data_IF_611011668701
#
_entry.id   IF_611011668701
#
_cell.length_a   1.000
_cell.length_b   1.000
_cell.length_c   1.000
_cell.angle_alpha   90.00
_cell.angle_beta   90.00
_cell.angle_gamma   90.00
#
_symmetry.space_group_name_H-M   'P 1'
#
loop_
_entity.id
_entity.type
_entity.pdbx_description
1 polymer ?
#
# COMPACT_ATOMS: atom_id res chain seq x y z
N UNK A 1 -23.56 -2.83 0.92
CA UNK A 1 -22.66 -2.97 1.15
C UNK A 1 -21.97 -1.88 1.27
N UNK A 2 -21.38 -1.89 2.18
CA UNK A 2 -20.22 -0.56 2.37
C UNK A 2 -18.69 -1.16 2.03
N UNK A 3 -18.56 -0.31 0.80
CA UNK A 3 -16.96 -0.23 0.10
C UNK A 3 -15.72 -0.54 1.11
N UNK A 4 -15.28 -1.50 1.71
CA UNK A 4 -14.27 -1.04 2.84
C UNK A 4 -13.00 -0.30 2.15
N UNK A 5 -13.03 0.77 3.20
CA UNK A 5 -12.00 1.70 2.69
C UNK A 5 -11.00 2.06 3.65
N UNK A 6 -9.57 1.60 3.58
CA UNK A 6 -9.04 2.11 4.45
C UNK A 6 -8.05 3.09 4.01
N UNK A 7 -7.75 4.09 4.74
CA UNK A 7 -6.53 5.33 5.04
C UNK A 7 -5.12 5.00 4.63
N UNK A 8 -4.55 5.25 3.63
CA UNK A 8 -2.72 4.74 4.16
C UNK A 8 -2.15 5.63 5.15
N UNK A 9 -1.92 6.29 6.19
CA UNK A 9 -1.01 7.27 6.83
C UNK A 9 0.66 6.50 6.90
N UNK A 10 1.04 7.56 6.90
CA UNK A 10 2.25 7.65 7.24
C UNK A 10 2.27 8.66 8.78
N UNK A 11 2.23 8.02 9.91
CA UNK A 11 2.35 9.35 11.01
C UNK A 11 1.14 9.86 11.45
N UNK A 12 1.49 11.31 10.90
CA UNK A 12 0.26 12.13 10.82
C UNK A 12 0.02 12.32 9.63
N UNK A 13 0.53 11.54 8.23
CA UNK A 13 0.07 12.47 6.64
C UNK A 13 -0.54 11.24 6.19
N UNK A 14 -1.33 11.52 5.32
CA UNK A 14 -2.28 10.48 4.55
C UNK A 14 -1.04 10.69 3.27
N UNK A 15 -1.17 9.66 3.38
CA UNK A 15 -0.53 9.39 1.68
C UNK A 15 -1.53 8.98 0.87
N UNK A 16 -2.85 8.14 0.84
CA UNK A 16 -3.77 7.73 0.34
C UNK A 16 -4.85 7.00 0.68
N UNK A 17 -5.92 6.82 -0.22
CA UNK A 17 -7.51 6.31 0.38
C UNK A 17 -7.14 4.90 -0.50
N UNK A 18 -7.38 3.62 0.05
CA UNK A 18 -8.09 2.44 -0.16
C UNK A 18 -9.33 2.13 -0.63
N UNK A 19 -9.87 1.55 -1.39
CA UNK A 19 -10.66 1.53 -1.57
C UNK A 19 -10.83 -0.04 -2.04
N UNK A 20 -11.91 -0.78 -1.14
CA UNK A 20 -11.64 -2.18 -1.39
C UNK A 20 -12.47 -2.47 -2.96
N UNK A 21 -11.91 -3.54 -3.42
CA UNK A 21 -12.83 -4.32 -4.72
C UNK A 21 -12.60 -5.52 -5.00
N UNK A 22 -11.95 -6.12 -4.38
CA UNK A 22 -12.08 -7.16 -3.91
C UNK A 22 -10.97 -8.10 -2.79
N UNK A 23 -11.59 -9.56 -2.74
CA UNK A 23 -10.34 -10.14 -1.73
C UNK A 23 -10.22 -11.93 -2.25
N UNK A 24 -9.46 -11.57 -2.65
CA UNK A 24 -8.72 -12.69 -3.24
C UNK A 24 -8.30 -13.77 -2.10
N UNK A 25 -7.56 -15.33 -2.07
CA UNK A 25 -7.73 -16.00 -1.21
C UNK A 25 -6.16 -15.69 -0.41
N UNK A 26 -5.38 -14.46 -1.02
CA UNK A 26 -4.14 -14.20 -0.22
C UNK A 26 -3.86 -12.76 -0.17
N UNK A 27 -4.82 -11.89 -1.12
CA UNK A 27 -4.54 -10.60 -1.16
C UNK A 27 -6.17 -9.92 -1.31
N UNK A 28 -5.62 -8.75 -0.69
CA UNK A 28 -6.79 -7.94 -0.58
C UNK A 28 -6.74 -6.21 -1.95
N UNK A 29 -7.25 -6.86 -3.22
CA UNK A 29 -7.49 -5.86 -4.10
C UNK A 29 -8.33 -4.88 -3.60
N UNK A 30 -7.63 -3.16 -4.06
CA UNK A 30 -8.13 -1.98 -3.37
C UNK A 30 -7.68 -0.89 -5.01
N UNK A 31 -8.56 -0.08 -4.95
CA UNK A 31 -8.49 0.77 -5.91
C UNK A 31 -8.28 1.62 -5.11
N UNK A 32 -6.58 2.30 -5.48
CA UNK A 32 -5.50 3.76 -4.82
C UNK A 32 -5.89 4.71 -5.34
N UNK A 33 -6.57 5.78 -4.34
CA UNK A 33 -6.30 7.00 -4.48
C UNK A 33 -5.40 8.05 -3.93
N UNK A 34 -4.21 8.17 -4.65
CA UNK A 34 -3.08 9.21 -4.34
C UNK A 34 -3.58 10.66 -3.42
N UNK A 35 -3.12 10.87 -2.30
CA UNK A 35 -3.50 11.55 -1.32
C UNK A 35 -1.93 12.83 -1.31
N UNK A 36 -2.05 14.06 -0.68
CA UNK A 36 -0.79 15.03 -0.62
C UNK A 36 0.16 14.11 0.17
N UNK A 37 0.06 12.86 0.30
CA UNK A 37 1.62 12.34 1.09
C UNK A 37 2.01 11.24 -0.28
N UNK A 38 1.22 10.83 -1.66
CA UNK A 38 1.58 9.86 -2.15
C UNK A 38 3.48 10.71 -2.85
N UNK A 39 3.58 11.65 -2.86
CA UNK A 39 4.85 12.13 -3.85
C UNK A 39 5.91 11.47 -2.88
N UNK A 40 6.02 11.46 -1.68
CA UNK A 40 7.14 10.80 -0.46
C UNK A 40 7.17 9.46 -1.11
N UNK A 41 6.26 8.34 -1.44
CA UNK A 41 5.45 7.19 -0.95
C UNK A 41 5.88 6.84 -2.63
N UNK A 42 5.89 7.49 -3.68
CA UNK A 42 6.21 6.91 -4.94
C UNK A 42 7.10 6.63 -5.92
N UNK A 43 8.48 7.11 -5.27
CA UNK A 43 9.70 6.71 -5.70
C UNK A 43 9.97 5.16 -5.59
N UNK A 44 9.53 5.21 -3.77
CA UNK A 44 9.64 3.32 -3.07
C UNK A 44 8.82 2.55 -4.09
N UNK A 45 7.82 3.10 -4.57
CA UNK A 45 6.95 2.06 -4.90
C UNK A 45 7.42 1.74 -6.62
N UNK A 46 7.37 2.69 -7.17
CA UNK A 46 7.88 2.43 -8.34
C UNK A 46 9.18 1.63 -8.72
N UNK A 47 10.25 1.82 -7.34
CA UNK A 47 11.24 1.34 -7.14
C UNK A 47 11.39 -0.25 -6.95
N UNK A 48 10.35 -0.56 -6.25
CA UNK A 48 9.42 -2.05 -6.04
C UNK A 48 9.22 -2.44 -7.01
N UNK A 49 8.56 -2.09 -7.89
CA UNK A 49 8.03 -2.34 -9.01
C UNK A 49 8.82 -2.81 -10.19
N UNK A 50 9.64 -2.04 -10.61
CA UNK A 50 10.76 -2.22 -11.55
C UNK A 50 12.15 -2.88 -11.12
N UNK A 51 12.05 -3.17 -9.69
CA UNK A 51 12.87 -4.30 -9.16
C UNK A 51 12.01 -5.59 -9.56
N UNK A 52 10.71 -5.69 -9.29
CA UNK A 52 9.93 -7.16 -9.65
C UNK A 52 9.88 -7.24 -11.47
N UNK A 53 9.64 -6.32 -12.07
CA UNK A 53 9.72 -6.25 -13.60
C UNK A 53 11.06 -6.96 -13.92
N UNK A 54 12.19 -6.50 -13.00
CA UNK A 54 13.57 -6.82 -13.52
C UNK A 54 13.89 -8.23 -13.20
N UNK A 55 13.04 -8.76 -12.18
CA UNK A 55 13.41 -10.55 -11.51
C UNK A 55 14.09 -9.92 -10.31
N UNK A 56 14.28 -8.87 -10.07
CA UNK A 56 15.46 -8.40 -9.28
C UNK A 56 15.05 -9.06 -7.99
N UNK A 57 15.14 -9.88 -7.08
CA UNK A 57 14.67 -10.39 -6.37
C UNK A 57 15.19 -9.79 -4.58
N UNK A 58 16.56 -9.31 -4.67
CA UNK A 58 17.18 -8.57 -3.99
C UNK A 58 16.36 -7.06 -3.59
N UNK A 59 16.25 -6.05 -5.09
CA UNK A 59 16.53 -5.03 -5.17
C UNK A 59 14.56 -4.89 -4.58
N UNK A 60 14.04 -6.00 -4.85
CA UNK A 60 12.60 -5.96 -4.39
C UNK A 60 12.45 -6.16 -3.37
N UNK A 61 13.27 -6.82 -2.85
CA UNK A 61 13.30 -7.32 -0.76
C UNK A 61 13.77 -5.99 -0.27
N UNK A 62 14.52 -5.23 -0.86
CA UNK A 62 15.41 -4.01 -0.09
C UNK A 62 14.32 -3.03 0.02
N UNK A 63 13.19 -2.60 -1.31
CA UNK A 63 12.64 -1.85 -1.97
C UNK A 63 11.40 -2.15 -0.67
N UNK A 64 10.68 -3.57 -0.41
CA UNK A 64 9.72 -2.93 0.10
C UNK A 64 10.02 -3.06 1.48
N UNK A 65 10.97 -3.51 2.24
CA UNK A 65 11.85 -3.22 3.56
C UNK A 65 12.06 -2.05 3.62
N UNK A 66 11.96 -0.79 2.97
CA UNK A 66 12.33 0.46 2.95
C UNK A 66 10.80 0.92 2.68
N UNK A 67 9.81 0.23 2.33
CA UNK A 67 8.48 1.19 2.30
C UNK A 67 7.70 0.83 3.62
N UNK A 68 8.07 -0.79 3.99
CA UNK A 68 7.99 -1.24 5.65
C UNK A 68 8.49 -0.09 6.72
N UNK A 69 9.91 0.35 6.32
CA UNK A 69 10.60 1.23 7.43
C UNK A 69 10.34 2.57 7.48
N UNK A 70 9.40 3.04 7.01
CA UNK A 70 8.50 3.95 6.24
C UNK A 70 7.37 4.22 7.39
N UNK A 71 7.04 3.03 8.03
CA UNK A 71 6.06 3.06 9.07
C UNK A 71 4.37 3.44 8.86
N UNK A 72 4.04 2.73 7.74
CA UNK A 72 2.90 2.80 7.24
C UNK A 72 1.64 2.36 7.66
N UNK A 73 0.95 2.93 8.10
CA UNK A 73 -0.68 2.22 8.73
C UNK A 73 -1.85 2.72 7.86
N UNK A 74 -2.45 1.69 7.91
CA UNK A 74 -3.56 1.36 7.01
C UNK A 74 -4.57 1.15 8.09
N UNK A 75 -5.40 3.12 8.34
CA UNK A 75 -6.59 2.55 8.60
C UNK A 75 -7.68 2.29 8.41
N UNK A 76 -8.78 1.83 9.07
CA UNK A 76 -9.66 1.34 8.47
C UNK A 76 -10.88 2.46 8.73
N UNK A 77 -11.54 3.03 7.55
CA UNK A 77 -12.45 4.34 7.73
C UNK A 77 -13.44 4.05 8.48
N UNK A 78 -14.17 2.81 8.40
CA UNK A 78 -14.93 2.32 9.51
C UNK A 78 -15.11 2.14 10.83
N UNK A 79 -13.47 2.08 11.38
CA UNK A 79 -13.00 2.17 12.90
C UNK A 79 -12.69 1.33 13.07
N UNK A 80 -11.65 0.40 12.44
CA UNK A 80 -11.48 -1.06 12.99
C UNK A 80 -10.00 -0.59 13.30
N UNK A 81 -9.36 -1.90 13.49
CA UNK A 81 -8.35 -2.35 13.64
C UNK A 81 -6.78 -1.76 13.09
N UNK A 82 -6.10 -1.02 12.92
CA UNK A 82 -5.03 -0.12 12.58
C UNK A 82 -3.98 -1.15 11.71
N UNK A 83 -4.02 -1.92 10.52
CA UNK A 83 -2.89 -2.41 10.28
C UNK A 83 -1.73 -1.41 9.98
N UNK A 84 -0.65 -2.39 10.52
CA UNK A 84 0.77 -1.97 10.40
C UNK A 84 1.38 -2.61 9.99
N UNK A 85 1.47 -4.00 10.15
CA UNK A 85 2.25 -5.15 9.74
C UNK A 85 1.77 -5.77 8.40
N UNK A 86 1.93 -5.28 6.90
CA UNK A 86 1.21 -5.77 6.06
C UNK A 86 2.13 -5.01 4.56
N UNK A 87 2.01 -6.06 4.01
CA UNK A 87 2.52 -5.83 2.69
C UNK A 87 1.86 -5.26 1.58
N UNK A 88 2.36 -4.09 1.08
CA UNK A 88 1.48 -3.42 0.18
C UNK A 88 2.19 -3.28 -1.28
N UNK A 89 1.39 -3.10 -2.48
CA UNK A 89 2.03 -2.88 -3.95
C UNK A 89 0.95 -2.10 -4.62
N UNK A 90 1.37 -1.39 -5.16
CA UNK A 90 0.33 0.00 -6.20
C UNK A 90 1.02 -0.30 -7.30
N UNK A 91 0.35 -0.17 -8.15
CA UNK A 91 0.27 -0.24 -9.73
C UNK A 91 -0.85 0.57 -10.62
N UNK A 92 -0.26 2.44 -10.84
CA UNK A 92 -1.02 3.19 -11.32
C UNK A 92 -2.00 3.34 -10.12
N UNK A 93 -3.28 3.30 -10.78
CA UNK A 93 -4.51 3.61 -9.51
C UNK A 93 -4.91 2.63 -8.85
N UNK A 94 -4.23 1.11 -9.17
CA UNK A 94 -4.67 -0.36 -8.50
C UNK A 94 -3.59 0.07 -7.52
N UNK A 95 -4.20 -1.06 -6.31
CA UNK A 95 -3.27 -1.79 -5.10
C UNK A 95 -3.49 -2.70 -4.92
N UNK A 96 -3.11 -3.35 -4.14
CA UNK A 96 -3.08 -4.64 -3.29
C UNK A 96 -2.07 -4.95 -2.19
N UNK A 97 -2.84 -5.44 -1.03
CA UNK A 97 -1.73 -5.76 0.04
C UNK A 97 -3.00 -6.75 0.86
N UNK A 98 -1.50 -7.47 1.67
CA UNK A 98 -1.92 -8.49 2.27
C UNK A 98 -1.24 -8.13 4.06
N UNK A 99 -2.09 -8.88 4.82
CA UNK A 99 -1.69 -8.81 6.33
C UNK A 99 -1.81 -9.90 6.99
#
# INVERSE_FOLDING_TARGET
MEDQVWRLCRGHEVVGVLTLEAIDMFWTDCRFEPSTGWPVLKPFIDASRAAWERKDQDAAIKADEAIYGLGLELVPESGGEVIRDFLLRIDGDTARFRY
#
